data_IF_272616490138
#
_entry.id   IF_272616490138
#
_cell.length_a   1.000
_cell.length_b   1.000
_cell.length_c   1.000
_cell.angle_alpha   90.00
_cell.angle_beta   90.00
_cell.angle_gamma   90.00
#
_symmetry.space_group_name_H-M   'P 1'
#
loop_
_entity.id
_entity.type
_entity.pdbx_description
1 polymer ?
#
# COMPACT_ATOMS: atom_id res chain seq x y z
N UNK A 1 17.62 4.72 15.61
CA UNK A 1 16.73 3.84 15.55
C UNK A 1 15.08 4.69 16.23
N UNK A 2 14.79 5.34 15.43
CA UNK A 2 12.79 5.41 15.85
C UNK A 2 12.57 4.53 15.96
N UNK A 3 12.01 3.78 16.04
CA UNK A 3 10.88 2.49 15.61
C UNK A 3 9.65 3.41 15.25
N UNK A 4 9.46 2.77 13.89
CA UNK A 4 8.22 3.71 13.47
C UNK A 4 6.82 2.97 13.89
N UNK A 5 6.45 3.60 15.11
CA UNK A 5 5.14 3.49 15.51
C UNK A 5 4.03 4.00 14.35
N UNK A 6 3.63 2.58 13.43
CA UNK A 6 2.98 2.96 12.38
C UNK A 6 1.63 3.48 12.72
N UNK A 7 1.36 4.56 12.70
CA UNK A 7 -0.28 5.22 13.46
C UNK A 7 -1.50 4.06 12.75
N UNK A 8 -1.76 3.22 13.69
CA UNK A 8 -2.76 2.65 13.34
C UNK A 8 -3.83 3.68 13.01
N UNK A 9 -5.33 2.96 12.36
CA UNK A 9 -6.20 3.76 11.90
C UNK A 9 -7.20 2.70 12.84
N UNK A 10 -8.02 3.53 13.35
CA UNK A 10 -8.98 3.11 14.84
C UNK A 10 -9.90 2.72 14.10
N UNK A 11 -10.33 1.28 14.83
CA UNK A 11 -11.37 0.05 14.41
C UNK A 11 -11.19 -0.43 12.82
N UNK A 12 -10.57 -0.38 12.50
CA UNK A 12 -9.80 -0.55 10.74
C UNK A 12 -9.03 -1.64 10.77
N UNK A 13 -9.27 -2.55 10.37
CA UNK A 13 -9.21 -4.26 9.76
C UNK A 13 -8.63 -4.69 8.20
N UNK A 14 -7.56 -5.31 8.03
CA UNK A 14 -7.23 -5.56 6.92
C UNK A 14 -7.39 -7.65 7.30
N UNK A 15 -7.83 -8.13 6.84
CA UNK A 15 -7.96 -9.87 7.12
C UNK A 15 -7.54 -10.35 5.97
N UNK A 16 -6.65 -10.97 5.88
CA UNK A 16 -5.74 -11.58 4.89
C UNK A 16 -6.44 -13.13 4.44
N UNK A 17 -6.21 -13.79 3.37
CA UNK A 17 -6.89 -15.03 3.73
C UNK A 17 -5.84 -16.14 3.44
N UNK A 18 -5.77 -17.50 4.03
CA UNK A 18 -4.97 -18.21 3.33
C UNK A 18 -4.84 -18.26 1.71
N UNK A 19 -3.76 -18.32 0.95
CA UNK A 19 -3.31 -18.05 -0.73
C UNK A 19 -3.79 -19.86 -0.82
N UNK A 20 -4.11 -20.56 -0.26
CA UNK A 20 -4.72 -21.78 -0.36
C UNK A 20 -6.54 -22.13 -0.09
N UNK A 21 -7.21 -20.94 0.19
CA UNK A 21 -8.66 -20.96 0.37
C UNK A 21 -9.31 -20.43 -0.99
N UNK A 22 -10.03 -21.52 -1.77
CA UNK A 22 -10.55 -21.39 -2.70
C UNK A 22 -11.76 -20.25 -2.36
N UNK A 23 -12.05 -20.08 -3.73
CA UNK A 23 -13.51 -18.59 -4.52
C UNK A 23 -14.55 -18.64 -3.67
N UNK A 24 -14.49 -19.68 -3.56
CA UNK A 24 -15.69 -19.83 -3.36
C UNK A 24 -15.98 -19.63 -1.35
N UNK A 25 -14.88 -20.33 -0.60
CA UNK A 25 -15.11 -20.32 0.84
C UNK A 25 -14.45 -18.51 1.16
N UNK A 26 -13.90 -17.84 0.33
CA UNK A 26 -13.80 -16.44 0.60
C UNK A 26 -15.18 -15.81 0.33
N UNK A 27 -15.58 -16.04 -0.61
CA UNK A 27 -16.91 -15.06 -0.74
C UNK A 27 -17.66 -15.65 0.26
N UNK A 28 -18.05 -17.35 0.71
CA UNK A 28 -18.95 -17.51 1.66
C UNK A 28 -18.88 -16.47 2.86
N UNK A 29 -17.39 -16.72 3.39
CA UNK A 29 -16.76 -16.00 4.59
C UNK A 29 -17.33 -14.50 4.37
N UNK A 30 -16.85 -13.16 3.38
CA UNK A 30 -17.04 -12.51 3.25
C UNK A 30 -18.48 -11.87 3.42
N UNK A 31 -19.37 -12.95 2.91
CA UNK A 31 -21.01 -12.87 3.24
C UNK A 31 -21.19 -13.06 4.29
N UNK A 32 -20.45 -13.89 4.97
CA UNK A 32 -21.23 -13.98 6.64
C UNK A 32 -20.17 -13.11 7.40
N UNK A 33 -19.68 -12.68 7.37
CA UNK A 33 -18.75 -11.22 7.60
C UNK A 33 -19.85 -10.09 7.35
N UNK A 34 -20.02 -9.72 6.16
CA UNK A 34 -20.85 -8.79 5.73
C UNK A 34 -22.00 -8.24 6.82
N UNK A 35 -22.74 -9.61 6.73
CA UNK A 35 -23.78 -9.78 7.56
C UNK A 35 -23.93 -9.44 9.26
N UNK A 36 -22.99 -10.11 9.46
CA UNK A 36 -22.46 -9.93 10.82
C UNK A 36 -21.74 -8.51 11.26
N UNK A 37 -21.31 -8.02 10.41
CA UNK A 37 -20.32 -6.60 10.74
C UNK A 37 -22.29 -5.58 10.88
N UNK A 38 -22.83 -5.45 9.34
CA UNK A 38 -24.20 -5.11 9.66
C UNK A 38 -25.25 -4.95 10.65
N UNK A 39 -25.22 -5.96 11.48
CA UNK A 39 -26.01 -6.16 12.63
C UNK A 39 -24.92 -5.49 13.71
N UNK A 40 -23.79 -5.93 13.82
CA UNK A 40 -22.66 -4.84 14.45
C UNK A 40 -22.29 -3.64 15.04
N UNK A 41 -22.12 -3.06 13.67
CA UNK A 41 -22.54 -1.52 13.46
C UNK A 41 -23.32 -0.85 13.42
N UNK A 42 -24.66 -1.13 13.40
CA UNK A 42 -25.58 -0.28 13.30
C UNK A 42 -26.08 0.80 14.36
N UNK A 43 -25.89 2.01 13.91
CA UNK A 43 -26.12 2.81 14.93
C UNK A 43 -24.69 2.85 16.01
N UNK A 44 -23.42 1.62 15.52
CA UNK A 44 -22.41 2.17 16.03
C UNK A 44 -21.47 2.78 16.13
N UNK A 45 -20.62 3.76 17.36
CA UNK A 45 -19.24 4.35 17.17
C UNK A 45 -18.33 3.80 17.54
N UNK A 46 -16.83 4.44 16.45
CA UNK A 46 -15.86 3.67 17.15
C UNK A 46 -15.75 4.48 17.92
N UNK A 47 -13.92 4.19 18.44
CA UNK A 47 -13.70 4.86 20.01
C UNK A 47 -12.94 6.41 19.34
N UNK A 48 -13.26 6.95 18.41
CA UNK A 48 -12.75 8.12 17.86
C UNK A 48 -14.45 9.04 17.90
N UNK A 49 -15.54 8.35 17.80
CA UNK A 49 -16.98 8.62 18.15
C UNK A 49 -17.61 8.53 16.69
N UNK A 50 -16.72 8.63 15.65
CA UNK A 50 -17.51 8.36 14.24
C UNK A 50 -18.54 7.18 14.13
N UNK A 51 -19.09 7.27 13.39
CA UNK A 51 -19.79 6.05 13.11
C UNK A 51 -19.17 4.54 12.22
N UNK A 52 -19.64 3.91 13.01
CA UNK A 52 -18.62 2.43 12.13
C UNK A 52 -19.47 2.04 11.02
N UNK A 53 -18.57 2.15 9.56
CA UNK A 53 -18.72 1.39 8.72
C UNK A 53 -19.43 0.25 8.36
N UNK A 54 -21.12 -0.23 7.81
CA UNK A 54 -21.66 -1.39 7.84
C UNK A 54 -20.63 -2.18 6.60
N UNK A 55 -19.99 -1.48 5.35
CA UNK A 55 -19.35 -2.00 4.39
C UNK A 55 -18.04 -3.13 4.49
N UNK A 56 -17.93 -4.22 3.86
CA UNK A 56 -16.84 -4.85 3.67
C UNK A 56 -16.22 -4.36 2.52
N UNK A 57 -15.11 -4.49 2.33
CA UNK A 57 -14.39 -4.05 0.97
C UNK A 57 -13.56 -5.17 1.12
N UNK A 58 -13.43 -5.87 -0.60
CA UNK A 58 -12.74 -6.52 -0.80
C UNK A 58 -11.99 -6.89 -1.83
N UNK A 59 -10.40 -7.19 -1.62
CA UNK A 59 -9.50 -6.84 -2.98
C UNK A 59 -8.62 -8.28 -3.27
N UNK A 60 -8.63 -8.74 -4.52
CA UNK A 60 -7.37 -9.32 -4.70
C UNK A 60 -6.10 -9.18 -5.94
N UNK A 61 -5.44 -9.67 -5.23
CA UNK A 61 -4.00 -9.66 -6.33
C UNK A 61 -3.68 -10.81 -6.72
N UNK A 62 -3.75 -11.27 -8.05
CA UNK A 62 -3.68 -13.09 -8.24
C UNK A 62 -4.05 -13.96 -6.91
N UNK A 63 -3.71 -14.75 -6.22
CA UNK A 63 -3.99 -15.23 -5.10
C UNK A 63 -4.25 -15.13 -4.25
N UNK A 64 -3.68 -13.62 -3.73
CA UNK A 64 -3.52 -13.26 -2.50
C UNK A 64 -5.29 -12.38 -2.72
N UNK A 65 -5.77 -12.62 -1.33
CA UNK A 65 -7.18 -12.53 -1.02
C UNK A 65 -7.47 -11.67 -0.05
N UNK A 66 -7.82 -10.63 0.11
CA UNK A 66 -7.87 -9.44 1.51
C UNK A 66 -9.19 -9.27 1.33
N UNK A 67 -10.06 -8.85 2.54
CA UNK A 67 -10.86 -7.92 3.29
C UNK A 67 -10.99 -7.46 4.54
N UNK A 68 -11.09 -6.07 3.79
CA UNK A 68 -11.02 -4.47 4.58
C UNK A 68 -12.58 -4.15 5.39
N UNK A 69 -12.25 -3.92 6.80
CA UNK A 69 -13.81 -3.40 7.44
C UNK A 69 -13.71 -2.66 8.46
N UNK A 70 -14.37 -1.79 8.97
CA UNK A 70 -14.28 -0.99 10.58
C UNK A 70 -15.21 -2.13 11.50
N UNK A 71 -14.17 -2.78 12.44
CA UNK A 71 -14.97 -3.40 13.41
C UNK A 71 -14.18 -3.20 15.23
N UNK A 72 -14.54 -3.70 15.96
CA UNK A 72 -14.32 -4.27 17.41
C UNK A 72 -13.37 -4.97 17.40
N UNK A 73 -12.38 -4.80 18.37
CA UNK A 73 -11.14 -5.61 18.59
C UNK A 73 -11.58 -7.20 18.71
N UNK A 74 -13.02 -7.42 18.98
CA UNK A 74 -13.41 -8.81 19.65
C UNK A 74 -13.64 -9.40 17.62
N UNK A 75 -14.68 -8.70 17.08
CA UNK A 75 -14.79 -9.27 16.00
C UNK A 75 -14.11 -9.29 14.91
N UNK A 76 -12.73 -8.87 15.20
CA UNK A 76 -11.30 -8.83 14.47
C UNK A 76 -11.05 -10.40 14.64
N UNK A 77 -10.63 -10.31 16.21
CA UNK A 77 -10.68 -11.22 16.70
C UNK A 77 -11.18 -12.74 16.42
N UNK A 78 -12.42 -12.68 16.38
CA UNK A 78 -13.30 -13.71 15.88
C UNK A 78 -12.82 -14.42 14.81
N UNK A 79 -13.22 -13.00 13.88
CA UNK A 79 -12.42 -13.28 12.49
C UNK A 79 -11.21 -14.10 12.19
N UNK A 80 -9.96 -13.67 12.93
CA UNK A 80 -8.91 -14.18 12.88
C UNK A 80 -9.10 -15.63 13.19
N UNK A 81 -9.66 -16.06 13.75
CA UNK A 81 -9.36 -17.55 14.33
C UNK A 81 -10.22 -18.39 13.25
N UNK A 82 -10.93 -17.94 12.42
CA UNK A 82 -11.49 -18.48 11.11
C UNK A 82 -10.45 -19.62 9.82
N UNK A 83 -11.00 -20.70 10.13
CA UNK A 83 -9.53 -22.05 9.26
C UNK A 83 -9.06 -21.13 7.92
N UNK A 84 -10.06 -20.49 7.12
CA UNK A 84 -10.11 -19.41 5.93
C UNK A 84 -8.79 -18.22 6.24
N UNK A 85 -8.68 -17.81 6.98
CA UNK A 85 -7.88 -16.64 7.04
C UNK A 85 -6.51 -16.80 7.95
N UNK A 86 -5.47 -16.23 7.12
CA UNK A 86 -3.79 -16.52 7.19
C UNK A 86 -3.73 -15.77 9.03
N UNK A 87 -4.23 -14.44 8.38
CA UNK A 87 -3.82 -13.05 9.63
C UNK A 87 -4.93 -12.27 9.27
N UNK A 88 -5.02 -11.54 11.10
CA UNK A 88 -5.92 -10.23 10.51
C UNK A 88 -4.64 -9.10 10.98
N UNK A 89 -4.55 -7.85 10.34
CA UNK A 89 -3.93 -6.69 10.98
C UNK A 89 -4.35 -5.46 11.19
N UNK A 90 -3.98 -4.14 11.76
CA UNK A 90 -4.76 -3.08 12.12
C UNK A 90 -4.32 -2.32 10.76
N UNK A 91 -5.11 -1.66 10.13
CA UNK A 91 -4.86 -0.54 8.98
C UNK A 91 -4.04 0.47 9.88
N UNK A 92 -2.93 1.33 8.95
CA UNK A 92 -2.22 1.85 9.26
C UNK A 92 -1.91 3.26 8.45
N UNK A 93 -1.44 4.51 8.96
CA UNK A 93 -1.31 5.27 8.09
C UNK A 93 0.34 5.15 7.65
N UNK A 94 0.25 5.18 5.94
CA UNK A 94 2.14 5.27 5.51
C UNK A 94 2.52 7.03 4.89
N UNK A 95 3.68 7.24 5.42
CA UNK A 95 3.82 8.88 5.08
C UNK A 95 5.43 9.00 4.55
N UNK A 96 5.12 9.68 3.32
CA UNK A 96 6.41 10.17 2.38
C UNK A 96 7.26 10.35 3.45
N UNK A 97 7.11 11.29 4.40
CA UNK A 97 7.68 12.34 4.96
C UNK A 97 8.64 12.22 6.03
N UNK A 98 9.00 10.62 6.16
CA UNK A 98 10.16 10.04 7.39
C UNK A 98 11.51 10.45 6.49
N UNK A 99 11.47 11.56 6.49
CA UNK A 99 12.70 11.94 6.23
C UNK A 99 14.42 11.79 6.74
N UNK A 100 15.21 10.04 6.28
CA UNK A 100 15.70 10.35 6.64
C UNK A 100 17.23 10.74 5.74
N UNK A 101 17.74 11.77 6.44
CA UNK A 101 19.13 13.37 6.37
C UNK A 101 20.23 11.99 5.86
N UNK A 102 20.60 11.67 4.49
CA UNK A 102 21.75 11.46 4.64
C UNK A 102 22.89 12.62 4.26
N UNK A 103 23.27 12.69 4.81
CA UNK A 103 24.37 14.02 5.03
C UNK A 103 25.24 13.07 3.95
N UNK A 104 26.13 13.92 3.01
CA UNK A 104 27.63 14.12 2.30
C UNK A 104 26.44 12.78 1.28
N UNK A 105 25.33 12.96 0.99
CA UNK A 105 24.84 12.09 -0.03
C UNK A 105 25.36 12.75 -1.55
N UNK A 106 25.96 11.42 -2.30
CA UNK A 106 26.56 12.17 -3.92
C UNK A 106 25.31 12.18 -4.77
N UNK A 107 26.26 13.09 -5.78
CA UNK A 107 25.60 13.14 -7.15
C UNK A 107 24.49 12.35 -7.53
N UNK A 108 23.30 11.99 -8.30
CA UNK A 108 22.63 11.09 -8.03
C UNK A 108 22.64 9.65 -9.54
N UNK A 109 22.27 10.35 -10.35
CA UNK A 109 22.87 9.67 -11.42
C UNK A 109 23.93 9.35 -12.17
N UNK A 110 25.10 9.77 -11.43
CA UNK A 110 26.30 9.48 -12.32
C UNK A 110 26.73 7.88 -11.57
N UNK A 111 26.39 7.58 -10.36
CA UNK A 111 26.64 6.68 -9.80
C UNK A 111 25.75 4.99 -10.10
N UNK A 112 24.93 5.27 -10.70
CA UNK A 112 23.93 4.34 -11.50
C UNK A 112 24.74 3.87 -13.14
N UNK A 113 25.48 4.55 -13.74
CA UNK A 113 26.39 4.25 -14.87
C UNK A 113 27.74 4.18 -14.86
N UNK A 114 28.48 4.64 -13.80
CA UNK A 114 29.78 4.75 -13.40
C UNK A 114 30.46 3.75 -11.93
N UNK A 115 31.13 2.63 -12.02
CA UNK A 115 31.63 2.22 -10.35
C UNK A 115 32.40 2.77 -9.67
N UNK A 116 33.11 3.66 -10.32
CA UNK A 116 34.33 4.51 -9.29
C UNK A 116 33.44 5.56 -8.89
N UNK A 117 33.86 5.87 -7.50
CA UNK A 117 33.35 6.80 -6.71
C UNK A 117 33.22 8.19 -7.06
N UNK A 118 32.13 8.48 -6.49
CA UNK A 118 31.83 10.30 -6.60
C UNK A 118 33.29 10.88 -6.44
N UNK A 119 33.22 11.75 -7.68
CA UNK A 119 34.83 12.60 -7.46
C UNK A 119 35.91 11.74 -8.06
N UNK A 120 36.36 10.78 -8.26
CA UNK A 120 37.24 9.70 -9.24
C UNK A 120 36.96 9.44 -10.63
N UNK A 121 35.82 9.66 -10.53
CA UNK A 121 34.99 9.46 -12.31
C UNK A 121 36.20 9.99 -13.20
N UNK A 122 36.30 9.73 -14.08
CA UNK A 122 37.10 9.97 -15.30
C UNK A 122 36.26 11.23 -15.97
N UNK A 123 34.58 10.72 -16.33
CA UNK A 123 33.93 11.66 -17.07
C UNK A 123 33.15 12.48 -16.10
N UNK A 124 33.76 13.21 -15.00
CA UNK A 124 32.61 14.16 -13.93
C UNK A 124 31.51 14.45 -14.58
N UNK A 125 30.21 14.18 -13.78
CA UNK A 125 29.22 14.60 -14.21
C UNK A 125 27.94 14.18 -15.49
N UNK A 126 28.69 12.47 -15.91
CA UNK A 126 28.03 12.03 -17.17
C UNK A 126 27.10 11.11 -16.81
N UNK A 127 26.22 11.05 -17.56
CA UNK A 127 25.31 9.74 -17.18
C UNK A 127 25.41 8.50 -18.43
N UNK A 128 25.86 7.61 -18.71
CA UNK A 128 26.06 6.68 -19.55
C UNK A 128 25.32 5.84 -19.50
N UNK A 129 24.52 5.69 -20.57
CA UNK A 129 23.08 4.85 -20.57
C UNK A 129 23.28 4.52 -22.28
N UNK A 130 22.37 3.20 -22.20
CA UNK A 130 21.99 2.87 -23.80
C UNK A 130 20.94 3.63 -24.14
N UNK A 131 21.15 3.75 -25.20
CA UNK A 131 19.41 4.77 -25.95
C UNK A 131 18.52 3.97 -26.21
N UNK A 132 18.54 2.76 -26.31
CA UNK A 132 17.43 1.61 -25.68
C UNK A 132 16.73 1.74 -24.30
N UNK A 133 17.73 2.17 -23.52
CA UNK A 133 17.26 2.02 -21.92
C UNK A 133 15.88 2.59 -21.70
N UNK A 134 15.27 1.09 -20.99
CA UNK A 134 13.46 1.67 -20.56
C UNK A 134 12.73 1.43 -22.02
N UNK A 135 12.83 1.13 -22.80
CA UNK A 135 12.24 0.97 -23.81
C UNK A 135 11.42 -0.29 -23.77
N UNK A 136 10.20 -0.11 -24.03
CA UNK A 136 8.93 -1.00 -24.12
C UNK A 136 9.07 -1.78 -22.39
N UNK A 137 9.27 -0.71 -21.61
CA UNK A 137 9.17 -0.61 -19.74
C UNK A 137 8.01 0.33 -19.44
N UNK A 138 7.12 -0.56 -18.52
CA UNK A 138 6.19 0.31 -17.83
C UNK A 138 6.28 0.40 -16.05
N UNK A 139 6.79 1.52 -16.08
CA UNK A 139 7.02 1.30 -14.80
C UNK A 139 5.35 2.10 -13.89
N UNK A 140 5.19 1.76 -12.44
CA UNK A 140 4.23 2.16 -11.86
C UNK A 140 4.70 2.64 -10.81
N UNK A 141 4.45 4.09 -10.47
CA UNK A 141 4.25 4.63 -9.28
C UNK A 141 3.11 5.00 -8.24
N UNK A 142 3.41 4.61 -7.15
CA UNK A 142 2.32 5.06 -6.28
C UNK A 142 2.93 6.22 -5.39
N UNK A 143 2.63 7.15 -5.16
CA UNK A 143 3.16 8.45 -4.59
C UNK A 143 1.68 9.47 -4.32
N UNK A 144 2.10 10.36 -3.68
CA UNK A 144 1.12 11.59 -3.53
C UNK A 144 0.91 12.27 -4.50
N UNK A 145 1.41 11.89 -5.47
CA UNK A 145 0.47 12.66 -7.02
C UNK A 145 1.83 12.75 -8.37
N UNK A 146 1.63 12.99 -9.39
CA UNK A 146 2.43 13.39 -10.85
C UNK A 146 1.74 14.45 -11.67
N UNK A 147 2.70 15.30 -11.71
CA UNK A 147 2.29 16.41 -12.83
C UNK A 147 2.25 15.87 -13.79
N UNK A 148 1.53 14.43 -14.72
CA UNK A 148 1.69 14.24 -15.66
C UNK A 148 1.60 14.84 -16.83
N UNK A 149 1.13 16.27 -17.09
CA UNK A 149 1.52 17.17 -17.85
C UNK A 149 2.59 17.92 -18.00
N UNK A 150 3.94 18.29 -17.65
CA UNK A 150 5.08 18.24 -17.34
C UNK A 150 6.13 18.08 -18.51
N UNK A 151 6.52 19.25 -19.05
CA UNK A 151 6.90 18.65 -20.85
C UNK A 151 8.29 17.70 -20.80
N UNK A 152 9.05 17.08 -19.23
CA UNK A 152 9.79 16.40 -19.45
C UNK A 152 9.08 14.29 -19.15
N UNK A 153 8.38 14.72 -19.32
CA UNK A 153 7.45 13.42 -19.35
C UNK A 153 7.08 12.92 -20.86
N UNK A 154 6.92 14.20 -22.05
CA UNK A 154 6.70 13.75 -23.23
C UNK A 154 5.87 12.88 -23.47
N UNK A 155 4.76 13.07 -22.78
CA UNK A 155 3.66 11.94 -22.54
C UNK A 155 3.23 10.67 -22.36
N UNK A 156 4.52 10.21 -22.25
CA UNK A 156 4.56 9.14 -21.05
C UNK A 156 4.28 8.62 -19.44
N UNK A 157 3.73 9.94 -19.38
CA UNK A 157 2.90 9.40 -17.59
C UNK A 157 1.82 10.00 -17.79
N UNK A 158 0.86 8.91 -17.65
CA UNK A 158 -0.68 9.07 -17.31
C UNK A 158 -1.42 8.30 -15.55
N UNK A 159 -1.97 9.30 -15.23
CA UNK A 159 -2.73 8.57 -13.79
C UNK A 159 -3.64 7.75 -14.41
N UNK A 160 -3.16 6.52 -13.37
CA UNK A 160 -4.48 4.96 -13.39
C UNK A 160 -5.51 5.68 -12.27
N UNK A 161 -5.40 6.08 -11.24
CA UNK A 161 -6.02 5.50 -10.08
C UNK A 161 -5.68 7.17 -9.10
N UNK A 162 -7.18 7.54 -8.76
CA UNK A 162 -6.51 8.34 -7.04
C UNK A 162 -7.06 7.34 -6.55
N UNK A 163 -6.67 7.69 -5.15
CA UNK A 163 -7.28 6.93 -3.68
C UNK A 163 -7.36 7.69 -2.73
N UNK A 164 -7.23 9.32 -2.94
CA UNK A 164 -7.69 10.39 -1.72
C UNK A 164 -9.07 10.03 -2.47
N UNK A 165 -9.68 10.27 -0.81
CA UNK A 165 -10.90 10.40 -0.27
C UNK A 165 -11.25 11.92 -0.18
#
# INVERSE_FOLDING_TARGET
NVEAKSKTVPNSYIVVYKNTTSAEAVKAMTASVSSQLKKRNLNKRGSEGQPLSTDVRSMQIGNWRVMCLEAEESMASEIGDHDEVDYVEKNAWSSIQELVVQQDAPPGLQRLSEAAPVGQQQQKGTYVFDSSAGNATTAYVVDSGCLTTHKDFEGRATTIANFVK
#
